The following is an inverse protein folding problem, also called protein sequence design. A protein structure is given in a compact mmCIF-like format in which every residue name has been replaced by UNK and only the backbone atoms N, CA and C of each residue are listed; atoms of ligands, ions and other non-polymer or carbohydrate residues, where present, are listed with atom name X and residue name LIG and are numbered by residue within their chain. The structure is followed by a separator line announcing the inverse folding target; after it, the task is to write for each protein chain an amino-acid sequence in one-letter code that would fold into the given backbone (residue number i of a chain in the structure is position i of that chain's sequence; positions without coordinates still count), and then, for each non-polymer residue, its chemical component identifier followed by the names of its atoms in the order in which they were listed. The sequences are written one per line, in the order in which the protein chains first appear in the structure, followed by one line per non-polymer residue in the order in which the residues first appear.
data_IF_379737786657
#
_entry.id   IF_379737786657
#
_cell.length_a   1.000
_cell.length_b   1.000
_cell.length_c   1.000
_cell.angle_alpha   90.00
_cell.angle_beta   90.00
_cell.angle_gamma   90.00
#
_symmetry.space_group_name_H-M   'P 1'
#
loop_
_entity.id
_entity.type
_entity.pdbx_description
1 polymer ?
#
# COMPACT_ATOMS: atom_id res chain seq x y z
N UNK A 1 -13.45 8.59 2.26
CA UNK A 1 -12.57 7.71 2.88
C UNK A 1 -11.23 7.44 2.83
N UNK A 2 -10.57 6.89 3.18
CA UNK A 2 -8.99 6.46 2.95
C UNK A 2 -9.15 5.17 3.43
N UNK A 3 -8.00 4.60 2.20
CA UNK A 3 -7.86 3.40 2.01
C UNK A 3 -6.20 3.00 1.27
N UNK A 4 -5.55 2.10 1.94
CA UNK A 4 -4.16 1.51 1.65
C UNK A 4 -4.45 0.27 0.63
N UNK A 5 -4.08 0.03 -0.61
CA UNK A 5 -3.89 -0.22 -1.66
C UNK A 5 -2.79 -1.37 -1.66
N UNK A 6 -2.22 -2.59 -1.59
CA UNK A 6 -1.31 -3.22 -1.17
C UNK A 6 -0.94 -4.00 -2.67
N UNK A 7 0.03 -3.96 -2.91
CA UNK A 7 0.79 -3.92 -4.07
C UNK A 7 2.22 -5.56 -3.72
N UNK A 8 2.05 -6.44 -4.80
CA UNK A 8 3.04 -7.39 -4.43
C UNK A 8 3.93 -7.20 -6.20
N UNK A 9 5.27 -6.93 -5.63
CA UNK A 9 6.32 -6.65 -7.08
C UNK A 9 6.67 -8.00 -7.40
N UNK A 10 6.22 -8.56 -8.25
CA UNK A 10 6.85 -9.63 -9.17
C UNK A 10 7.71 -9.64 -10.43
N UNK A 11 8.96 -9.96 -10.37
CA UNK A 11 10.33 -9.89 -11.69
C UNK A 11 9.77 -9.63 -12.86
N UNK A 12 8.18 -10.63 -13.05
CA UNK A 12 7.79 -11.12 -14.56
C UNK A 12 6.60 -10.45 -14.70
N UNK A 13 6.05 -9.70 -14.08
CA UNK A 13 4.49 -8.98 -14.19
C UNK A 13 4.63 -7.69 -13.54
N UNK A 14 5.51 -7.30 -12.61
CA UNK A 14 5.26 -5.90 -12.40
C UNK A 14 4.63 -5.83 -10.96
N UNK A 15 4.33 -5.04 -10.56
CA UNK A 15 3.20 -5.11 -9.49
C UNK A 15 1.53 -5.12 -9.61
N UNK A 16 1.67 -6.29 -8.87
CA UNK A 16 0.37 -7.07 -8.60
C UNK A 16 -0.51 -6.38 -6.98
N UNK A 17 -1.87 -5.85 -7.10
CA UNK A 17 -2.99 -5.82 -6.44
C UNK A 17 -3.12 -7.07 -5.68
N UNK A 18 -2.83 -6.98 -4.03
CA UNK A 18 -2.65 -7.83 -3.43
C UNK A 18 -4.04 -7.89 -2.31
N UNK A 19 -4.34 -6.47 -1.58
CA UNK A 19 -5.13 -6.43 -1.42
C UNK A 19 -5.27 -4.83 -0.38
N UNK A 20 -7.04 -4.64 0.29
CA UNK A 20 -7.15 -3.41 -0.06
C UNK A 20 -7.61 -3.20 1.43
N UNK A 21 -6.62 -2.52 2.39
CA UNK A 21 -7.04 -2.10 4.12
C UNK A 21 -7.83 -0.57 4.07
N UNK A 22 -8.76 -0.57 3.83
CA UNK A 22 -10.01 0.26 4.39
C UNK A 22 -9.50 1.00 6.03
N UNK A 23 -9.10 2.23 5.55
CA UNK A 23 -9.07 2.69 7.07
C UNK A 23 -10.26 3.49 7.88
N UNK A 24 -11.14 2.76 8.72
CA UNK A 24 -11.61 2.81 9.73
C UNK A 24 -11.51 3.96 10.52
N UNK A 25 -10.61 3.52 11.27
CA UNK A 25 -10.14 4.25 12.32
C UNK A 25 -10.72 5.89 12.15
N UNK A 26 -11.50 6.82 13.11
CA UNK A 26 -11.31 8.28 13.24
C UNK A 26 -10.08 9.09 13.66
N UNK A 27 -9.23 8.63 14.32
CA UNK A 27 -7.79 9.08 14.23
C UNK A 27 -6.55 8.60 13.74
N UNK A 28 -6.65 9.15 12.22
CA UNK A 28 -5.36 9.11 11.14
C UNK A 28 -4.01 9.17 12.19
N UNK A 29 -3.47 9.90 12.68
CA UNK A 29 -2.26 9.80 13.54
C UNK A 29 -1.97 8.84 14.06
N UNK A 30 -2.48 7.56 14.39
CA UNK A 30 -2.18 6.21 14.60
C UNK A 30 -1.98 5.52 13.74
N UNK A 31 -2.25 5.42 12.31
CA UNK A 31 -1.69 4.60 11.05
C UNK A 31 -0.02 5.19 10.76
N UNK A 32 0.28 4.03 11.43
CA UNK A 32 1.83 4.15 11.07
C UNK A 32 2.44 3.43 9.48
N UNK A 33 3.19 3.74 9.26
CA UNK A 33 3.86 2.49 7.67
C UNK A 33 4.06 1.70 8.22
N UNK A 34 4.52 1.13 9.81
CA UNK A 34 4.55 0.50 10.36
C UNK A 34 3.29 -1.02 10.65
N UNK A 35 2.33 -0.07 11.12
CA UNK A 35 1.55 -1.26 11.42
C UNK A 35 0.46 -1.35 10.14
N UNK A 36 0.70 -0.57 8.92
CA UNK A 36 0.12 -0.83 7.57
C UNK A 36 1.21 -2.22 7.07
N UNK A 37 1.99 -2.30 7.24
CA UNK A 37 3.01 -3.52 6.67
C UNK A 37 3.08 -4.40 7.76
N UNK A 38 2.62 -4.64 8.97
CA UNK A 38 2.43 -5.53 9.70
C UNK A 38 0.81 -6.31 9.45
N UNK A 39 -0.20 -5.78 8.76
CA UNK A 39 -0.74 -6.29 8.41
C UNK A 39 -1.12 -6.31 7.27
N UNK A 40 -0.66 -6.00 6.47
CA UNK A 40 -0.05 -6.93 5.17
C UNK A 40 1.08 -8.00 5.18
N UNK A 41 1.33 -8.13 6.33
CA UNK A 41 2.37 -9.35 6.76
C UNK A 41 1.65 -10.54 7.77
N UNK A 42 0.47 -10.41 8.16
CA UNK A 42 -0.47 -11.07 9.04
C UNK A 42 -1.67 -11.36 7.52
N UNK A 43 -1.85 -11.00 7.03
CA UNK A 43 -2.86 -10.99 5.69
C UNK A 43 -1.83 -12.00 4.72
N UNK A 44 -0.97 -11.64 4.35
CA UNK A 44 -0.11 -12.23 3.14
C UNK A 44 0.43 -13.46 3.50
N UNK A 45 0.90 -13.49 4.93
CA UNK A 45 2.03 -14.30 5.06
C UNK A 45 2.93 -14.64 5.17
N UNK A 46 4.38 -14.72 6.00
CA UNK A 46 5.30 -14.55 6.17
C UNK A 46 6.84 -15.53 4.88
N UNK A 47 5.96 -15.78 4.41
CA UNK A 47 6.33 -16.76 2.94
C UNK A 47 6.72 -15.47 2.10
N UNK A 48 5.63 -14.33 1.88
CA UNK A 48 5.57 -13.28 1.33
C UNK A 48 7.13 -12.31 1.82
N UNK A 49 8.15 -12.34 0.98
CA UNK A 49 9.48 -11.43 1.44
C UNK A 49 9.01 -10.14 1.11
N UNK A 50 8.46 -9.54 2.65
CA UNK A 50 8.14 -7.97 3.36
C UNK A 50 9.12 -6.78 2.19
N UNK A 51 9.99 -7.02 1.85
CA UNK A 51 10.59 -5.74 0.78
C UNK A 51 10.27 -6.46 -0.98
N UNK A 52 9.38 -7.08 -0.90
CA UNK A 52 8.78 -7.23 -2.18
C UNK A 52 7.15 -6.76 -2.14
N UNK A 53 6.63 -6.24 -1.15
CA UNK A 53 5.48 -5.51 -0.63
C UNK A 53 5.30 -3.77 -1.24
N UNK A 54 4.62 -3.40 -1.15
CA UNK A 54 4.48 -1.84 -1.41
C UNK A 54 3.01 -1.87 -1.16
N UNK A 55 2.98 -0.15 -0.39
CA UNK A 55 1.31 -0.24 -0.57
C UNK A 55 1.28 1.64 -0.74
N UNK A 56 0.24 1.71 -1.38
CA UNK A 56 -0.27 3.56 -1.43
C UNK A 56 -1.05 3.69 -0.83
N UNK A 57 -1.00 4.84 -0.66
CA UNK A 57 -2.57 5.46 -0.14
C UNK A 57 -3.23 6.23 -0.50
N UNK A 58 -4.62 5.74 -0.63
CA UNK A 58 -5.90 6.05 -1.86
C UNK A 58 -6.95 6.88 -0.94
N UNK A 59 -7.68 7.69 -1.84
CA UNK A 59 -8.69 8.73 -1.17
C UNK A 59 -10.41 7.90 -2.08
N UNK A 60 -11.05 7.17 -1.25
CA UNK A 60 -12.28 6.76 -1.64
C UNK A 60 -12.87 7.79 -1.74
N UNK A 61 -14.02 8.36 -2.22
CA UNK A 61 -14.97 9.56 -2.79
C UNK A 61 -16.15 8.89 -1.75
N UNK A 62 -16.94 8.99 -0.57
CA UNK A 62 -18.03 8.53 -0.27
C UNK A 62 -19.36 8.23 -1.14
N UNK A 63 -19.19 9.31 -1.73
CA UNK A 63 -20.55 9.57 -2.54
C UNK A 63 -21.01 8.70 -3.84
N UNK A 64 -19.28 9.08 -4.66
CA UNK A 64 -19.27 8.11 -5.89
C UNK A 64 -18.88 7.24 -5.87
N UNK A 65 -18.04 6.61 -4.84
CA UNK A 65 -16.91 5.50 -4.57
C UNK A 65 -15.93 5.27 -5.62
N UNK A 66 -15.56 6.54 -6.06
CA UNK A 66 -14.15 7.02 -6.94
C UNK A 66 -13.04 6.68 -5.94
N UNK A 67 -11.96 6.24 -6.48
CA UNK A 67 -10.65 5.74 -6.00
C UNK A 67 -10.34 7.04 -6.35
N UNK A 68 -9.61 7.72 -5.88
CA UNK A 68 -8.56 8.92 -5.91
C UNK A 68 -7.25 7.76 -5.81
N UNK A 69 -6.44 7.53 -6.63
CA UNK A 69 -4.78 7.63 -6.34
C UNK A 69 -4.45 8.83 -6.63
N UNK A 70 -2.69 8.77 -5.21
CA UNK A 70 -2.10 9.67 -6.03
C UNK A 70 -1.54 9.60 -7.13
N UNK A 71 -1.56 10.74 -8.01
CA UNK A 71 -0.67 10.51 -9.07
C UNK A 71 0.66 9.92 -8.86
N UNK A 72 1.56 8.67 -9.85
CA UNK A 72 2.03 7.91 -9.43
C UNK A 72 4.03 9.08 -9.53
N UNK A 73 4.27 9.42 -8.27
CA UNK A 73 5.08 9.78 -8.33
C UNK A 73 5.90 8.52 -8.42
N UNK A 74 6.99 8.74 -9.93
CA UNK A 74 8.09 7.71 -9.29
C UNK A 74 8.40 7.34 -8.57
N UNK A 75 8.96 6.25 -7.98
CA UNK A 75 9.77 6.08 -6.80
C UNK A 75 10.73 6.40 -7.70
N UNK A 76 11.45 7.63 -6.88
CA UNK A 76 12.82 8.24 -7.28
C UNK A 76 13.94 7.22 -7.00
N UNK A 77 14.07 6.51 -7.62
CA UNK A 77 15.22 5.40 -7.41
C UNK A 77 16.57 6.10 -7.07
N UNK A 78 16.92 6.77 -5.70
CA UNK A 78 18.12 7.64 -5.49
C UNK A 78 18.81 5.98 -5.14
N UNK A 79 19.39 6.05 -6.66
CA UNK A 79 20.74 5.05 -6.75
C UNK A 79 21.45 5.27 -5.14
N UNK A 80 21.07 4.05 -5.01
CA UNK A 80 22.23 4.26 -3.48
C UNK A 80 23.29 3.47 -4.14
N UNK A 81 24.23 4.80 -4.59
CA UNK A 81 25.80 4.06 -5.51
C UNK A 81 26.82 3.47 -4.28
N UNK A 82 26.98 2.70 -4.55
CA UNK A 82 28.28 0.90 -4.52
C UNK A 82 29.09 1.70 -3.54
#
# INVERSE_FOLDING_TARGET
MVAYEFYLHDPVKGYELVGILPERRKNPERITQESIMRWGENIFGKDLNVKDIYFIQVTINADTGNIIRPNPFFVNQKKMKK
#
